data_IF_894999148889
#
_entry.id   IF_894999148889
#
_cell.length_a   1.000
_cell.length_b   1.000
_cell.length_c   1.000
_cell.angle_alpha   90.00
_cell.angle_beta   90.00
_cell.angle_gamma   90.00
#
_symmetry.space_group_name_H-M   'P 1'
#
loop_
_entity.id
_entity.type
_entity.pdbx_description
1 polymer ?
#
# COMPACT_ATOMS: atom_id res chain seq x y z
N UNK A 1 -12.31 -28.63 1.13
CA UNK A 1 -13.63 -28.16 1.43
C UNK A 1 -12.86 -26.59 1.36
N UNK A 2 -13.45 -26.15 1.06
CA UNK A 2 -12.65 -24.07 0.53
C UNK A 2 -13.58 -23.26 1.74
N UNK A 3 -14.76 -23.90 2.03
CA UNK A 3 -15.70 -23.28 3.06
C UNK A 3 -14.87 -22.86 4.98
N UNK A 4 -14.24 -21.93 4.97
CA UNK A 4 -13.63 -21.58 6.21
C UNK A 4 -14.16 -20.84 7.25
N UNK A 5 -14.59 -21.05 8.77
CA UNK A 5 -14.74 -19.71 9.68
C UNK A 5 -14.18 -18.54 9.43
N UNK A 6 -14.73 -17.35 8.93
CA UNK A 6 -13.94 -15.87 8.47
C UNK A 6 -14.07 -14.98 9.54
N UNK A 7 -13.34 -14.11 9.79
CA UNK A 7 -14.01 -13.20 10.68
C UNK A 7 -14.39 -11.83 9.60
N UNK A 8 -15.63 -11.39 10.09
CA UNK A 8 -16.41 -10.62 9.54
C UNK A 8 -16.62 -9.27 10.09
N UNK A 9 -15.36 -8.35 9.18
CA UNK A 9 -14.87 -7.35 9.96
C UNK A 9 -16.39 -5.83 10.18
N UNK A 10 -16.76 -6.36 9.05
CA UNK A 10 -18.59 -5.15 8.99
C UNK A 10 -19.52 -5.86 9.99
N UNK A 11 -18.89 -6.65 10.77
CA UNK A 11 -20.22 -7.45 11.84
C UNK A 11 -20.38 -6.43 13.00
N UNK A 12 -21.68 -5.68 12.87
CA UNK A 12 -22.31 -4.97 14.20
C UNK A 12 -23.56 -5.81 14.54
N UNK A 13 -23.09 -6.65 15.08
CA UNK A 13 -24.02 -7.77 15.65
C UNK A 13 -23.65 -8.73 16.50
N UNK A 14 -22.62 -8.68 17.02
CA UNK A 14 -21.97 -9.19 18.20
C UNK A 14 -21.53 -11.26 17.91
N UNK A 15 -21.70 -11.12 16.55
CA UNK A 15 -21.16 -12.80 15.77
C UNK A 15 -20.27 -12.49 14.70
N UNK A 16 -19.23 -12.04 15.38
CA UNK A 16 -18.02 -11.49 13.86
C UNK A 16 -17.20 -12.66 13.39
N UNK A 17 -18.08 -13.85 13.13
CA UNK A 17 -17.41 -14.88 12.75
C UNK A 17 -18.56 -16.09 11.51
N UNK A 18 -18.24 -15.67 10.47
CA UNK A 18 -19.08 -16.38 9.21
C UNK A 18 -18.55 -17.58 8.03
N UNK A 19 -19.45 -18.67 8.35
CA UNK A 19 -18.96 -19.28 7.25
C UNK A 19 -18.90 -18.89 6.12
N UNK A 20 -17.30 -18.76 5.18
CA UNK A 20 -17.85 -18.41 4.03
C UNK A 20 -16.54 -18.49 2.83
N UNK A 21 -16.16 -18.00 2.16
CA UNK A 21 -15.01 -18.26 0.89
C UNK A 21 -13.98 -16.88 1.56
N UNK A 22 -12.74 -16.72 1.49
CA UNK A 22 -12.35 -15.91 1.23
C UNK A 22 -11.13 -15.43 0.11
N UNK A 23 -11.13 -14.05 -0.66
CA UNK A 23 -10.87 -14.11 -1.87
C UNK A 23 -9.47 -12.97 -1.93
N UNK A 24 -8.70 -13.40 -2.79
CA UNK A 24 -7.38 -12.11 -3.02
C UNK A 24 -7.78 -11.96 -4.30
N UNK A 25 -7.80 -10.58 -4.59
CA UNK A 25 -8.01 -10.18 -6.35
C UNK A 25 -7.36 -9.15 -6.56
N UNK A 26 -6.63 -8.99 -7.79
CA UNK A 26 -6.07 -7.95 -7.95
C UNK A 26 -6.76 -7.56 -9.33
N UNK A 27 -7.07 -6.06 -9.21
CA UNK A 27 -8.11 -5.24 -10.48
C UNK A 27 -7.57 -4.26 -10.95
N UNK A 28 -7.13 -4.03 -12.26
CA UNK A 28 -6.29 -2.90 -13.19
C UNK A 28 -7.44 -1.84 -13.09
N UNK A 29 -7.24 -0.60 -12.60
CA UNK A 29 -8.25 0.74 -12.73
C UNK A 29 -7.68 1.47 -13.97
N UNK A 30 -7.95 1.29 -14.93
CA UNK A 30 -8.18 1.92 -16.52
C UNK A 30 -8.36 3.29 -16.29
N UNK A 31 -7.77 4.07 -16.51
CA UNK A 31 -8.10 6.22 -16.85
C UNK A 31 -8.84 5.69 -18.18
N UNK A 32 -10.19 6.11 -17.85
CA UNK A 32 -10.97 6.48 -19.51
C UNK A 32 -11.70 7.85 -19.28
N UNK A 33 -11.27 8.29 -20.89
CA UNK A 33 -11.78 10.12 -20.99
C UNK A 33 -13.57 10.13 -21.43
N UNK A 34 -14.31 10.73 -20.20
CA UNK A 34 -15.80 10.68 -20.88
C UNK A 34 -15.78 12.27 -21.41
N UNK A 35 -15.58 12.26 -22.53
CA UNK A 35 -15.94 13.82 -22.99
C UNK A 35 -17.24 13.80 -23.78
N UNK A 36 -17.92 14.81 -22.71
CA UNK A 36 -19.61 15.30 -23.29
C UNK A 36 -19.06 16.39 -23.72
N UNK A 37 -20.09 16.82 -24.91
CA UNK A 37 -20.03 17.96 -25.89
C UNK A 37 -20.68 19.28 -24.95
N UNK A 38 -19.95 20.25 -24.92
CA UNK A 38 -19.95 21.40 -23.51
C UNK A 38 -19.61 21.53 -22.57
N UNK A 39 -18.92 20.34 -21.68
CA UNK A 39 -18.20 20.33 -20.19
C UNK A 39 -16.85 19.64 -20.57
N UNK A 40 -16.50 20.26 -19.69
CA UNK A 40 -14.94 19.80 -19.00
C UNK A 40 -14.32 18.37 -19.36
N UNK A 41 -13.60 17.67 -20.19
CA UNK A 41 -13.46 16.43 -20.11
C UNK A 41 -13.01 16.30 -18.50
N UNK A 42 -14.06 14.90 -18.22
CA UNK A 42 -14.12 13.89 -17.07
C UNK A 42 -13.24 12.82 -17.12
N UNK A 43 -11.59 12.59 -16.29
CA UNK A 43 -11.36 11.04 -15.79
C UNK A 43 -12.42 10.26 -15.37
N UNK A 44 -12.63 9.17 -15.87
CA UNK A 44 -13.40 8.15 -14.79
C UNK A 44 -12.41 6.95 -14.78
N UNK A 45 -12.47 6.28 -13.58
CA UNK A 45 -11.28 5.03 -13.62
C UNK A 45 -12.24 3.45 -13.67
N UNK A 46 -11.90 2.70 -15.20
CA UNK A 46 -12.66 1.75 -15.10
C UNK A 46 -12.05 0.56 -14.28
N UNK A 47 -12.59 -0.55 -13.42
CA UNK A 47 -12.06 -1.35 -12.73
C UNK A 47 -12.25 -2.96 -13.45
N UNK A 48 -11.20 -3.24 -14.08
CA UNK A 48 -11.31 -4.52 -14.27
C UNK A 48 -10.54 -5.63 -13.65
N UNK A 49 -11.21 -6.79 -12.99
CA UNK A 49 -10.60 -7.71 -12.44
C UNK A 49 -9.89 -8.53 -13.26
N UNK A 50 -8.07 -8.35 -13.08
CA UNK A 50 -7.40 -9.05 -13.86
C UNK A 50 -6.94 -10.71 -12.99
N UNK A 51 -7.33 -10.63 -12.21
CA UNK A 51 -7.16 -12.12 -11.39
C UNK A 51 -8.07 -12.84 -10.03
N UNK A 52 -8.12 -13.54 -9.49
CA UNK A 52 -8.51 -13.68 -8.36
C UNK A 52 -7.70 -14.91 -7.89
N UNK A 53 -7.84 -14.92 -6.24
CA UNK A 53 -7.29 -16.53 -5.79
C UNK A 53 -7.89 -16.95 -4.56
N UNK A 54 -8.44 -18.19 -4.49
CA UNK A 54 -9.17 -18.43 -3.21
C UNK A 54 -8.24 -18.84 -2.35
N UNK A 55 -8.18 -18.29 -1.11
CA UNK A 55 -7.63 -18.34 -0.01
C UNK A 55 -8.18 -19.75 0.94
N UNK A 56 -7.08 -21.08 0.98
CA UNK A 56 -7.70 -22.11 1.43
C UNK A 56 -6.88 -22.74 2.56
N UNK A 57 -5.95 -21.58 3.30
CA UNK A 57 -4.98 -21.60 4.62
C UNK A 57 -4.13 -22.66 4.38
N UNK A 58 -3.75 -22.97 3.03
CA UNK A 58 -2.33 -23.29 2.77
C UNK A 58 -1.03 -22.40 2.37
N UNK A 59 -1.53 -21.42 1.97
CA UNK A 59 -0.86 -20.12 1.72
C UNK A 59 -1.41 -18.86 2.14
N UNK A 60 -0.69 -18.05 2.56
CA UNK A 60 -0.72 -16.69 3.12
C UNK A 60 -1.86 -15.95 1.85
N UNK A 61 -2.74 -15.05 2.45
CA UNK A 61 -2.91 -14.09 1.28
C UNK A 61 -1.87 -13.24 0.89
N UNK A 62 -0.55 -12.93 1.19
CA UNK A 62 0.17 -12.07 0.96
C UNK A 62 0.86 -12.80 0.03
N UNK A 63 1.20 -13.78 -0.05
CA UNK A 63 1.84 -14.96 -0.91
C UNK A 63 0.49 -14.64 -2.21
N UNK A 64 -0.54 -15.39 -1.86
CA UNK A 64 -1.38 -15.59 -2.77
C UNK A 64 -1.54 -14.05 -3.95
N UNK A 65 -1.23 -12.60 -3.30
CA UNK A 65 -1.62 -11.49 -3.38
C UNK A 65 -0.16 -11.30 -4.77
N UNK A 66 1.07 -11.52 -4.05
CA UNK A 66 2.58 -11.46 -4.54
C UNK A 66 2.54 -12.68 -5.94
N UNK A 67 2.01 -13.78 -6.05
CA UNK A 67 1.87 -14.67 -7.15
C UNK A 67 0.74 -13.77 -8.30
N UNK A 68 -0.45 -13.66 -7.72
CA UNK A 68 -1.71 -12.46 -8.83
C UNK A 68 -0.27 -11.25 -9.51
N UNK A 69 0.65 -10.33 -8.88
CA UNK A 69 1.27 -9.36 -9.10
C UNK A 69 2.01 -10.34 -10.04
N UNK A 70 2.80 -11.41 -9.68
CA UNK A 70 3.97 -12.10 -10.83
C UNK A 70 3.11 -12.54 -11.77
N UNK A 71 1.95 -12.99 -12.48
CA UNK A 71 1.39 -13.62 -12.77
C UNK A 71 0.94 -12.07 -14.11
N UNK A 72 0.72 -11.17 -13.61
CA UNK A 72 0.32 -9.87 -14.32
C UNK A 72 1.04 -9.19 -15.02
N UNK A 73 2.05 -8.75 -14.10
CA UNK A 73 3.25 -7.95 -14.52
C UNK A 73 3.81 -8.14 -15.80
N UNK A 74 4.14 -9.17 -16.34
CA UNK A 74 4.61 -9.94 -17.94
C UNK A 74 3.79 -8.97 -18.56
N UNK A 75 2.47 -9.57 -18.57
CA UNK A 75 1.56 -8.88 -19.25
C UNK A 75 1.29 -7.51 -19.71
N UNK A 76 1.84 -6.74 -18.68
CA UNK A 76 2.14 -5.34 -18.86
C UNK A 76 3.57 -4.39 -18.74
N UNK A 77 4.18 -5.81 -19.87
CA UNK A 77 5.51 -5.15 -20.69
C UNK A 77 5.78 -3.95 -20.91
N UNK A 78 6.78 -2.82 -20.54
CA UNK A 78 6.95 -1.43 -20.76
C UNK A 78 5.89 -0.71 -20.73
N UNK A 79 5.29 -0.92 -19.52
CA UNK A 79 4.13 -0.15 -18.88
C UNK A 79 4.51 -0.01 -17.42
N UNK A 80 4.18 1.40 -17.15
CA UNK A 80 4.68 1.76 -16.02
C UNK A 80 3.12 1.75 -15.19
N UNK A 81 3.44 1.62 -14.00
CA UNK A 81 2.04 0.90 -13.05
C UNK A 81 2.00 1.95 -11.68
N UNK A 82 0.80 1.66 -11.02
CA UNK A 82 1.03 2.35 -9.79
C UNK A 82 -0.25 0.92 -8.74
N UNK A 83 0.80 0.23 -7.99
CA UNK A 83 -0.08 -0.93 -7.47
C UNK A 83 -0.65 0.12 -5.99
N UNK A 84 -1.75 -0.27 -5.66
CA UNK A 84 -1.99 0.79 -4.58
C UNK A 84 -3.19 -0.37 -3.38
N UNK A 85 -2.70 -0.45 -2.23
CA UNK A 85 -3.32 -1.89 -1.35
C UNK A 85 -3.70 -1.01 0.14
N UNK A 86 -4.45 -1.42 0.79
CA UNK A 86 -4.43 -1.29 2.13
C UNK A 86 -3.28 -1.26 2.80
N UNK A 87 -3.62 -1.13 4.33
CA UNK A 87 -2.67 -1.52 5.65
C UNK A 87 -2.59 -3.02 5.40
N UNK A 88 -3.47 -3.65 5.50
CA UNK A 88 -3.61 -4.77 5.62
C UNK A 88 -2.28 -5.41 4.72
N UNK A 89 -2.62 -5.18 3.59
CA UNK A 89 -1.42 -5.80 2.62
C UNK A 89 -0.11 -5.25 2.66
N UNK A 90 0.20 -3.79 3.55
CA UNK A 90 1.36 -3.33 3.81
C UNK A 90 2.43 -4.20 4.56
N UNK A 91 2.63 -4.87 3.99
CA UNK A 91 4.22 -5.81 4.37
C UNK A 91 5.20 -6.29 3.67
N UNK A 92 6.72 -6.17 4.07
CA UNK A 92 7.77 -6.64 3.85
C UNK A 92 7.57 -7.44 2.45
N UNK A 93 7.24 -8.84 2.95
CA UNK A 93 7.01 -9.26 2.33
C UNK A 93 6.53 -9.35 0.31
N UNK A 94 5.23 -8.99 0.73
CA UNK A 94 4.88 -8.46 -0.59
C UNK A 94 5.31 -7.29 -1.40
N UNK A 95 5.44 -6.59 -0.50
CA UNK A 95 6.31 -5.01 -1.17
C UNK A 95 7.72 -5.42 -1.94
N UNK A 96 8.67 -5.87 -1.27
CA UNK A 96 9.72 -6.51 -1.92
C UNK A 96 9.25 -7.64 -2.81
N UNK A 97 8.24 -8.41 -3.39
CA UNK A 97 8.30 -8.83 -4.04
C UNK A 97 8.00 -7.98 -5.22
N UNK A 98 6.79 -7.17 -5.39
CA UNK A 98 6.26 -6.26 -6.03
C UNK A 98 7.29 -5.41 -6.70
N UNK A 99 7.86 -4.42 -6.07
CA UNK A 99 9.21 -3.56 -5.99
C UNK A 99 10.43 -4.79 -7.32
N UNK A 100 10.46 -5.75 -7.49
CA UNK A 100 11.58 -6.44 -8.52
C UNK A 100 10.70 -5.89 -9.72
N UNK A 101 9.58 -5.56 -10.04
CA UNK A 101 9.52 -4.92 -11.34
C UNK A 101 9.71 -3.33 -11.40
N UNK A 102 10.55 -3.31 -12.00
CA UNK A 102 11.27 -2.38 -12.39
C UNK A 102 10.16 -0.62 -12.54
N UNK A 103 8.97 -1.38 -13.51
CA UNK A 103 7.99 -0.54 -14.08
C UNK A 103 6.69 0.13 -12.63
N UNK A 104 7.02 -0.74 -11.46
CA UNK A 104 5.85 -0.77 -10.62
C UNK A 104 5.84 -0.28 -9.30
N UNK A 105 5.78 1.44 -9.17
CA UNK A 105 5.28 2.12 -8.32
C UNK A 105 4.55 1.67 -6.67
N UNK A 106 4.34 2.04 -5.80
CA UNK A 106 3.48 1.28 -4.80
C UNK A 106 3.31 2.54 -3.56
N UNK A 107 1.34 2.97 -3.80
CA UNK A 107 1.08 3.33 -2.94
C UNK A 107 0.46 2.97 -1.82
N UNK A 108 0.23 2.41 -0.47
CA UNK A 108 -0.25 2.19 0.13
C UNK A 108 -0.85 2.98 1.92
N UNK A 109 -1.50 2.50 2.47
CA UNK A 109 -1.69 2.91 3.58
C UNK A 109 -1.31 2.33 4.82
N UNK A 110 -0.38 2.75 5.57
CA UNK A 110 0.25 1.81 6.83
C UNK A 110 -0.75 2.31 8.39
N UNK A 111 -0.79 1.65 8.73
CA UNK A 111 -1.50 1.35 10.48
C UNK A 111 -0.48 3.05 10.94
N UNK A 112 -1.60 3.84 11.70
CA UNK A 112 -0.73 4.90 12.55
C UNK A 112 0.32 4.92 13.81
N UNK A 113 0.23 3.16 14.01
CA UNK A 113 1.49 3.17 15.03
C UNK A 113 2.79 2.58 14.51
N UNK A 114 2.31 2.45 13.11
CA UNK A 114 3.74 2.13 12.34
C UNK A 114 5.01 2.68 12.52
N UNK A 115 6.16 1.71 12.66
CA UNK A 115 7.67 2.80 13.47
C UNK A 115 8.33 3.24 12.04
N UNK A 116 8.40 4.83 11.63
CA UNK A 116 8.93 5.41 11.13
C UNK A 116 10.58 6.43 12.02
N UNK A 117 11.01 5.80 10.64
CA UNK A 117 12.70 6.73 11.00
C UNK A 117 13.24 7.55 10.58
N UNK A 118 13.86 8.82 10.97
CA UNK A 118 14.68 9.52 10.01
C UNK A 118 15.48 8.87 9.58
N UNK A 119 16.21 9.66 8.28
CA UNK A 119 17.41 9.20 7.83
C UNK A 119 18.76 8.97 8.69
N UNK A 120 19.31 7.90 8.65
CA UNK A 120 20.30 8.10 9.44
C UNK A 120 21.57 8.94 9.47
N UNK A 121 22.01 9.33 10.67
CA UNK A 121 22.88 10.53 10.43
C UNK A 121 24.07 10.51 9.68
N UNK A 122 24.72 11.90 8.82
CA UNK A 122 26.04 11.72 8.46
C UNK A 122 27.29 10.82 9.44
N UNK A 123 27.88 10.22 9.17
CA UNK A 123 29.13 9.45 9.23
C UNK A 123 30.07 10.80 10.31
N UNK A 124 30.07 10.51 11.81
CA UNK A 124 30.59 11.26 12.66
C UNK A 124 32.15 11.01 12.56
N UNK A 125 32.83 10.32 12.07
CA UNK A 125 34.53 9.90 11.94
C UNK A 125 34.76 9.34 13.36
N UNK A 126 33.75 8.54 14.43
CA UNK A 126 34.20 8.44 15.28
C UNK A 126 34.03 6.80 15.46
N UNK A 127 34.44 6.16 16.36
CA UNK A 127 34.38 4.49 16.18
C UNK A 127 33.12 3.93 16.77
N UNK A 128 33.02 2.32 15.95
CA UNK A 128 32.04 2.22 16.43
C UNK A 128 31.05 1.96 15.14
N UNK A 129 29.85 0.82 15.40
CA UNK A 129 28.64 0.80 14.29
C UNK A 129 28.15 1.81 13.80
N UNK A 130 28.34 2.40 12.48
CA UNK A 130 27.34 3.44 12.38
C UNK A 130 25.52 3.19 12.51
N UNK A 131 25.14 3.96 12.62
CA UNK A 131 23.23 4.64 12.80
C UNK A 131 22.90 3.77 12.28
N UNK A 132 22.39 2.99 11.64
CA UNK A 132 21.22 2.47 10.99
C UNK A 132 20.23 3.15 10.25
N UNK A 133 19.31 3.96 11.18
CA UNK A 133 18.49 5.11 11.30
C UNK A 133 18.43 5.93 12.30
N UNK A 134 17.99 6.97 11.88
CA UNK A 134 17.56 8.30 12.55
C UNK A 134 16.63 8.01 13.90
N UNK A 135 16.33 9.72 14.45
CA UNK A 135 15.00 9.37 15.74
C UNK A 135 14.25 8.58 15.11
N UNK A 136 12.74 8.35 16.18
CA UNK A 136 11.93 7.66 15.85
C UNK A 136 10.93 8.76 15.49
N UNK A 137 10.08 8.78 13.95
CA UNK A 137 9.30 9.59 13.69
C UNK A 137 7.42 9.57 14.36
N UNK A 138 7.03 10.28 15.02
CA UNK A 138 5.47 10.12 15.08
C UNK A 138 4.92 10.76 14.29
N UNK A 139 3.29 10.70 14.11
CA UNK A 139 2.28 11.55 13.02
C UNK A 139 2.60 12.99 13.71
N UNK A 140 2.95 13.67 14.65
CA UNK A 140 2.38 14.76 14.96
C UNK A 140 3.84 15.66 14.73
N UNK A 141 4.71 15.07 14.00
CA UNK A 141 6.32 15.15 13.55
C UNK A 141 6.26 16.06 12.15
N UNK A 142 4.50 15.32 11.68
CA UNK A 142 4.68 15.86 10.42
C UNK A 142 4.14 17.61 10.04
N UNK A 143 5.37 18.54 9.63
CA UNK A 143 4.30 19.95 9.32
C UNK A 143 4.02 19.82 7.73
N UNK A 144 2.07 19.97 8.66
CA UNK A 144 1.02 20.17 8.16
C UNK A 144 1.54 21.43 6.68
N UNK A 145 1.58 21.75 5.45
CA UNK A 145 2.43 22.27 4.45
C UNK A 145 0.98 22.67 3.17
N UNK A 146 0.38 21.71 2.98
CA UNK A 146 -0.39 21.76 1.71
C UNK A 146 -2.13 21.61 2.45
N UNK A 147 -2.91 22.33 1.96
CA UNK A 147 -4.46 22.34 2.06
C UNK A 147 -4.93 21.99 1.04
N UNK A 148 -5.60 20.64 0.97
CA UNK A 148 -5.90 20.04 -0.59
C UNK A 148 -7.90 19.48 0.21
N UNK A 149 -8.47 20.53 -0.90
CA UNK A 149 -9.98 20.14 -0.64
C UNK A 149 -10.59 20.05 0.96
N UNK A 150 -9.94 20.91 1.69
CA UNK A 150 -10.60 20.91 3.69
C UNK A 150 -9.17 19.68 4.48
N UNK A 151 -8.16 19.27 3.81
CA UNK A 151 -7.55 18.04 4.41
C UNK A 151 -5.99 19.28 4.41
N UNK A 152 -5.41 19.02 5.35
CA UNK A 152 -4.42 19.25 5.42
C UNK A 152 -3.23 18.45 5.53
N UNK A 153 -2.38 18.20 4.72
CA UNK A 153 -1.48 17.26 4.07
C UNK A 153 0.18 17.81 4.79
N UNK A 154 0.97 16.94 5.45
CA UNK A 154 2.04 16.47 6.06
C UNK A 154 3.04 15.52 5.20
N UNK A 155 3.98 16.16 4.58
CA UNK A 155 5.00 15.24 4.11
C UNK A 155 6.47 14.98 4.70
N UNK A 156 6.52 13.83 4.61
CA UNK A 156 8.09 13.25 5.25
C UNK A 156 8.95 12.26 4.33
N UNK A 157 10.16 12.29 4.02
CA UNK A 157 11.24 11.19 3.82
C UNK A 157 11.76 10.29 5.23
N UNK A 158 10.93 9.44 5.22
CA UNK A 158 11.51 8.25 6.07
C UNK A 158 12.01 6.81 5.78
N UNK A 159 12.21 6.21 6.75
CA UNK A 159 12.76 4.68 6.80
C UNK A 159 12.02 4.07 7.56
N UNK A 160 11.36 3.09 6.97
CA UNK A 160 10.36 2.05 7.61
C UNK A 160 10.58 0.86 7.70
N UNK A 161 10.40 -0.36 8.23
CA UNK A 161 10.70 -2.14 8.12
C UNK A 161 9.52 -2.43 6.87
N UNK A 162 8.59 -1.79 7.06
CA UNK A 162 7.75 -2.24 5.99
C UNK A 162 8.26 -2.38 4.76
N UNK A 163 9.11 -1.44 4.04
CA UNK A 163 9.92 -1.25 2.83
C UNK A 163 11.19 -1.43 2.81
N UNK A 164 11.39 -2.77 3.87
CA UNK A 164 13.04 -3.37 3.77
C UNK A 164 13.71 -2.37 4.02
N UNK A 165 13.69 -1.11 4.75
CA UNK A 165 14.62 -0.16 5.40
C UNK A 165 14.58 0.87 4.41
N UNK A 166 13.82 1.24 3.12
CA UNK A 166 13.68 2.22 1.91
C UNK A 166 13.54 3.29 2.33
N UNK A 167 14.47 4.17 1.71
CA UNK A 167 13.43 5.67 1.73
C UNK A 167 12.33 5.91 0.88
N UNK A 168 11.44 6.25 2.01
CA UNK A 168 10.11 6.21 1.10
C UNK A 168 9.57 7.66 1.43
N UNK A 169 8.36 7.95 0.75
CA UNK A 169 7.82 9.42 1.21
C UNK A 169 6.40 8.86 1.94
N UNK A 170 6.45 9.84 2.89
CA UNK A 170 5.32 8.91 4.16
C UNK A 170 4.59 10.67 3.97
N UNK A 171 3.32 10.35 3.88
CA UNK A 171 2.37 11.55 3.99
C UNK A 171 1.39 11.08 5.06
N UNK A 172 0.69 12.12 5.76
CA UNK A 172 0.01 12.03 6.67
C UNK A 172 -1.24 13.50 6.60
N UNK A 173 -2.35 12.93 6.21
CA UNK A 173 -3.43 13.91 6.13
C UNK A 173 -4.30 14.08 7.35
N UNK A 174 -4.91 15.03 7.94
CA UNK A 174 -5.88 15.43 8.76
C UNK A 174 -7.02 15.97 8.36
N UNK A 175 -8.48 15.48 8.28
CA UNK A 175 -9.55 16.44 8.17
C UNK A 175 -9.55 17.22 9.49
N UNK A 176 -9.82 18.74 8.77
CA UNK A 176 -10.37 19.56 9.57
C UNK A 176 -11.92 19.75 10.15
#
# INVERSE_FOLDING_TARGET
DAVSLLHDHACHTGKPYVNGHCFVSLTLSVPVLNQHEGKAPLIRYLAVPVGYRMWTKEQTKLELAGDLIEEVMPLLKDRQGLLLFDSWYAKSSLIERALQYPGLDIICNVRSDSAMYELPPLPNGKPGRPKKRGKRIHMNDFTLSWNMDGMQVGHRIVLTHICGNRRIHAYVSYTT
#
